data_IF_647926363830
#
_entry.id   IF_647926363830
#
_cell.length_a   1.000
_cell.length_b   1.000
_cell.length_c   1.000
_cell.angle_alpha   90.00
_cell.angle_beta   90.00
_cell.angle_gamma   90.00
#
_symmetry.space_group_name_H-M   'P 1'
#
loop_
_entity.id
_entity.type
_entity.pdbx_description
1 polymer ?
#
# COMPACT_ATOMS: atom_id res chain seq x y z
N UNK A 1 -9.60 -4.66 3.46
CA UNK A 1 -10.83 -4.58 4.24
C UNK A 1 -11.70 -3.43 4.55
N UNK A 2 -10.84 -2.49 5.36
CA UNK A 2 -11.12 -1.69 6.22
C UNK A 2 -11.45 -0.04 5.56
N UNK A 3 -10.75 -0.63 4.48
CA UNK A 3 -11.08 1.32 3.08
C UNK A 3 -12.09 0.70 2.28
N UNK A 4 -12.33 -0.69 1.76
CA UNK A 4 -13.97 -0.91 1.49
C UNK A 4 -14.93 -0.73 2.19
N UNK A 5 -15.39 -1.14 3.56
CA UNK A 5 -16.05 -0.74 4.39
C UNK A 5 -16.20 0.97 4.50
N UNK A 6 -14.60 1.31 4.88
CA UNK A 6 -15.52 3.01 4.84
C UNK A 6 -16.06 3.56 3.68
N UNK A 7 -15.34 3.26 2.26
CA UNK A 7 -16.00 3.87 1.00
C UNK A 7 -17.87 3.33 1.06
N UNK A 8 -17.68 2.14 1.36
CA UNK A 8 -19.50 1.68 1.54
C UNK A 8 -20.24 2.90 2.42
N UNK A 9 -19.60 2.94 3.62
CA UNK A 9 -20.07 3.98 4.58
C UNK A 9 -20.23 5.52 4.32
N UNK A 10 -19.01 5.75 4.03
CA UNK A 10 -18.88 7.31 3.67
C UNK A 10 -19.97 7.23 1.81
N UNK A 11 -20.14 7.18 1.12
CA UNK A 11 -20.70 6.25 -0.10
C UNK A 11 -19.19 6.93 -0.74
N UNK A 12 -18.21 7.35 -0.89
CA UNK A 12 -17.00 7.56 -1.76
C UNK A 12 -16.44 6.64 -1.88
N UNK A 13 -16.32 6.26 -3.25
CA UNK A 13 -14.57 5.26 -4.69
C UNK A 13 -13.94 5.71 -4.06
N UNK A 14 -13.27 4.31 -4.30
CA UNK A 14 -11.73 4.08 -3.93
C UNK A 14 -11.25 4.60 -5.03
N UNK A 15 -10.26 5.63 -5.27
CA UNK A 15 -9.63 5.42 -6.47
C UNK A 15 -8.92 3.85 -7.18
N UNK A 16 -9.15 4.19 -8.61
CA UNK A 16 -9.18 2.36 -9.30
C UNK A 16 -7.40 2.24 -9.23
N UNK A 17 -6.51 3.40 -8.93
CA UNK A 17 -5.15 3.00 -9.58
C UNK A 17 -4.12 3.11 -8.23
N UNK A 18 -5.21 3.10 -6.78
CA UNK A 18 -4.61 3.01 -5.66
C UNK A 18 -4.54 1.26 -4.78
N UNK A 19 -3.56 0.96 -4.45
CA UNK A 19 -3.63 -0.13 -4.11
C UNK A 19 -2.60 0.03 -2.26
N UNK A 20 -3.57 -0.74 -1.42
CA UNK A 20 -3.31 -1.26 -0.26
C UNK A 20 -2.61 -1.83 0.62
N UNK A 21 -1.90 -1.98 1.67
CA UNK A 21 -1.04 -3.18 2.02
C UNK A 21 -0.43 -2.92 3.50
N UNK A 22 -1.39 -3.87 4.62
CA UNK A 22 -0.97 -3.45 5.79
C UNK A 22 -1.57 -4.08 6.76
N UNK A 23 -1.99 -4.20 8.11
CA UNK A 23 -2.69 -4.75 9.15
C UNK A 23 -3.52 -3.50 10.05
N UNK A 24 -4.47 -3.87 10.78
CA UNK A 24 -5.34 -2.33 11.11
C UNK A 24 -5.43 -3.30 12.70
N UNK A 25 -4.88 -2.20 13.24
CA UNK A 25 -5.63 -2.81 14.77
C UNK A 25 -6.57 -2.39 15.49
N UNK A 26 -6.94 -2.13 16.56
CA UNK A 26 -8.32 -1.81 17.75
C UNK A 26 -7.84 -0.04 17.47
N UNK A 27 -6.94 0.06 17.66
CA UNK A 27 -6.58 1.72 17.45
C UNK A 27 -6.46 2.11 16.44
N UNK A 28 -6.61 1.48 15.17
CA UNK A 28 -6.49 2.32 13.91
C UNK A 28 -5.67 2.46 13.18
N UNK A 29 -4.73 1.80 13.78
CA UNK A 29 -2.85 2.21 13.58
C UNK A 29 -2.53 0.87 12.37
N UNK A 30 -2.35 1.60 10.91
CA UNK A 30 -1.22 0.84 9.98
C UNK A 30 -0.34 -0.53 11.07
N UNK A 31 -0.19 -1.43 11.06
CA UNK A 31 1.24 -2.17 11.24
C UNK A 31 1.75 -2.91 9.71
N UNK A 32 2.70 -2.85 9.63
CA UNK A 32 3.90 -3.54 9.64
C UNK A 32 3.34 -4.79 8.41
N UNK A 33 3.57 -5.51 7.57
CA UNK A 33 3.39 -6.95 6.87
C UNK A 33 4.38 -7.26 6.14
N UNK A 34 5.32 -8.69 6.25
CA UNK A 34 5.95 -9.31 5.54
C UNK A 34 5.65 -9.17 4.05
N UNK A 35 6.64 -9.32 3.20
CA UNK A 35 7.30 -9.23 1.84
C UNK A 35 6.93 -8.25 0.91
N UNK A 36 7.07 -7.26 1.38
CA UNK A 36 6.87 -5.69 0.58
C UNK A 36 7.41 -5.70 -0.58
N UNK A 37 8.54 -6.31 -1.08
CA UNK A 37 8.93 -5.91 -2.69
C UNK A 37 8.21 -7.29 -3.08
N UNK A 38 7.69 -8.53 -2.81
CA UNK A 38 7.25 -9.19 -4.25
C UNK A 38 5.44 -8.31 -4.04
N UNK A 39 4.91 -7.86 -3.05
CA UNK A 39 3.52 -7.21 -3.24
C UNK A 39 3.58 -5.66 -4.02
N UNK A 40 5.13 -4.79 -3.69
CA UNK A 40 5.25 -3.81 -4.32
C UNK A 40 5.46 -4.11 -6.27
N UNK A 41 6.42 -4.98 -6.65
CA UNK A 41 6.33 -5.57 -8.12
C UNK A 41 4.87 -6.02 -8.02
N UNK A 42 4.39 -7.11 -7.56
CA UNK A 42 3.09 -7.26 -8.16
C UNK A 42 1.97 -5.65 -8.37
N UNK A 43 2.21 -5.04 -7.68
CA UNK A 43 1.60 -3.62 -7.60
C UNK A 43 1.88 -2.80 -8.77
N UNK A 44 3.18 -2.92 -9.05
CA UNK A 44 3.81 -1.97 -10.54
C UNK A 44 3.27 -3.25 -11.88
N UNK A 45 3.24 -4.22 -11.76
CA UNK A 45 2.91 -4.86 -13.06
C UNK A 45 1.63 -5.27 -13.43
N UNK A 46 1.08 -4.79 -12.08
CA UNK A 46 -0.72 -4.29 -12.65
C UNK A 46 -0.92 -3.04 -12.84
N UNK A 47 -0.09 -2.09 -13.40
CA UNK A 47 -0.19 -0.57 -13.29
C UNK A 47 -0.22 0.27 -12.37
N UNK A 48 -0.40 0.01 -11.00
CA UNK A 48 -0.66 1.03 -10.10
C UNK A 48 -0.26 2.02 -9.90
N UNK A 49 -0.71 3.57 -9.77
CA UNK A 49 0.64 4.38 -9.74
C UNK A 49 0.18 5.16 -8.25
N UNK A 50 -0.34 4.40 -7.18
CA UNK A 50 -0.50 4.99 -5.51
C UNK A 50 -0.36 3.92 -4.68
N UNK A 51 0.36 3.68 -4.04
CA UNK A 51 0.54 2.56 -2.99
C UNK A 51 0.48 3.00 -1.65
N UNK A 52 -0.52 2.70 -0.29
CA UNK A 52 -0.59 2.97 0.76
C UNK A 52 -0.01 1.79 1.35
N UNK A 53 1.31 2.31 2.21
CA UNK A 53 1.89 1.40 3.41
C UNK A 53 1.89 1.96 4.63
N UNK A 54 2.41 0.68 5.12
CA UNK A 54 1.96 1.18 6.80
C UNK A 54 3.98 2.09 7.13
N UNK A 55 3.66 3.11 8.17
CA UNK A 55 4.62 3.44 8.27
C UNK A 55 6.02 3.62 9.08
N UNK A 56 5.79 2.65 9.12
CA UNK A 56 7.17 1.35 10.02
C UNK A 56 7.69 0.67 8.94
N UNK A 57 7.29 0.64 7.49
CA UNK A 57 7.78 0.07 6.54
C UNK A 57 8.81 1.22 5.73
N UNK A 58 9.07 2.56 5.96
CA UNK A 58 9.94 3.37 5.21
C UNK A 58 11.05 3.05 5.53
N UNK A 59 12.12 2.28 5.72
CA UNK A 59 13.22 1.96 6.24
C UNK A 59 13.22 0.72 5.17
N UNK A 60 12.61 -0.21 5.03
CA UNK A 60 12.84 -1.55 3.94
C UNK A 60 12.44 -0.70 2.58
N UNK A 61 11.82 0.44 2.61
CA UNK A 61 11.28 1.10 0.99
C UNK A 61 12.17 1.97 0.62
N UNK A 62 13.43 2.57 1.87
CA UNK A 62 14.61 3.40 1.45
C UNK A 62 15.83 2.06 1.03
N UNK A 63 15.47 1.34 1.37
CA UNK A 63 16.41 -0.48 1.08
C UNK A 63 16.39 -0.74 -0.69
N UNK A 64 14.85 -0.58 -1.22
CA UNK A 64 14.60 -0.96 -2.37
C UNK A 64 15.30 -0.34 -3.45
N UNK A 65 16.14 -0.86 -4.35
CA UNK A 65 17.28 -0.11 -5.41
C UNK A 65 16.25 0.80 -6.29
N UNK A 66 16.84 2.02 -6.57
CA UNK A 66 15.92 2.42 -8.01
C UNK A 66 15.93 1.68 -8.86
N UNK A 67 15.83 0.77 -9.56
CA UNK A 67 15.65 -0.08 -10.45
C UNK A 67 14.27 -0.87 -9.92
N UNK A 68 13.93 -1.34 -8.96
CA UNK A 68 12.78 -1.38 -8.79
C UNK A 68 11.62 -0.54 -8.41
N UNK A 69 12.30 0.94 -7.80
CA UNK A 69 11.16 1.72 -7.47
C UNK A 69 11.22 3.15 -8.39
N UNK A 70 12.06 2.82 -9.67
CA UNK A 70 11.99 3.88 -10.71
C UNK A 70 10.36 3.79 -11.25
N UNK A 71 9.32 3.23 -11.29
CA UNK A 71 7.90 3.33 -11.45
C UNK A 71 6.69 4.37 -10.71
N UNK A 72 7.44 4.44 -9.00
CA UNK A 72 6.76 4.58 -8.19
C UNK A 72 7.42 6.10 -7.09
N UNK A 73 7.89 7.13 -8.40
CA UNK A 73 7.78 9.07 -7.99
C UNK A 73 7.27 9.45 -8.77
#
# INVERSE_FOLDING_TARGET
MVLAIMSLVLNKAIPSDLCATGAIDEHGEMKAVGGLVHKLEAAFQLGKKRILLPKGMRDELEKLTREQTSGLV
#
